data_IF_932285803385
#
_entry.id   IF_932285803385
#
_cell.length_a   1.000
_cell.length_b   1.000
_cell.length_c   1.000
_cell.angle_alpha   90.00
_cell.angle_beta   90.00
_cell.angle_gamma   90.00
#
_symmetry.space_group_name_H-M   'P 1'
#
loop_
_entity.id
_entity.type
_entity.pdbx_description
1 polymer ?
#
# COMPACT_ATOMS: atom_id res chain seq x y z
N UNK A 1 -25.04 8.74 2.87
CA UNK A 1 -24.92 7.01 3.10
C UNK A 1 -25.24 6.83 4.06
N UNK A 2 -25.17 7.16 5.68
CA UNK A 2 -25.84 6.97 6.82
C UNK A 2 -27.74 7.14 6.71
N UNK A 3 -28.05 8.51 5.57
CA UNK A 3 -29.47 8.54 5.53
C UNK A 3 -29.90 6.96 4.86
N UNK A 4 -29.40 6.10 4.09
CA UNK A 4 -29.77 5.14 3.38
C UNK A 4 -29.69 3.91 4.32
N UNK A 5 -28.81 3.94 5.12
CA UNK A 5 -28.72 2.93 5.73
C UNK A 5 -27.26 3.26 7.02
N UNK A 6 -28.03 3.26 8.22
CA UNK A 6 -27.52 3.09 9.65
C UNK A 6 -26.15 2.36 9.85
N UNK A 7 -26.16 1.46 9.39
CA UNK A 7 -25.34 0.02 9.40
C UNK A 7 -23.91 0.52 8.25
N UNK A 8 -24.29 1.12 7.30
CA UNK A 8 -22.93 1.54 6.18
C UNK A 8 -21.96 2.56 6.71
N UNK A 9 -20.77 1.91 6.24
CA UNK A 9 -19.79 2.22 7.05
C UNK A 9 -19.24 3.67 6.36
N UNK A 10 -18.88 4.78 6.32
CA UNK A 10 -18.26 6.35 6.06
C UNK A 10 -16.99 6.17 6.38
N UNK A 11 -16.05 6.36 5.16
CA UNK A 11 -14.50 6.91 5.46
C UNK A 11 -13.61 7.81 4.10
N UNK A 12 -12.70 7.77 4.35
CA UNK A 12 -11.77 8.63 3.22
C UNK A 12 -10.63 8.69 3.89
N UNK A 13 -9.72 9.72 3.49
CA UNK A 13 -10.16 10.25 2.07
C UNK A 13 -9.83 10.01 0.87
N UNK A 14 -9.14 8.84 0.77
CA UNK A 14 -8.50 7.89 -0.26
C UNK A 14 -7.59 8.75 -0.80
N UNK A 15 -7.01 9.98 -0.11
CA UNK A 15 -5.45 9.99 -1.10
C UNK A 15 -4.11 9.72 -0.80
N UNK A 16 -3.53 10.11 -2.11
CA UNK A 16 -2.12 9.37 -2.43
C UNK A 16 -0.99 9.87 -1.12
N UNK A 17 -0.04 9.10 -0.62
CA UNK A 17 1.07 9.45 0.32
C UNK A 17 0.12 9.66 1.00
N UNK A 18 -0.59 9.02 1.79
CA UNK A 18 -1.21 9.37 2.95
C UNK A 18 -1.58 10.85 3.28
N UNK A 19 -1.67 11.51 2.43
CA UNK A 19 -1.96 13.22 2.91
C UNK A 19 -3.51 13.60 3.26
N UNK A 20 -3.65 14.00 3.87
CA UNK A 20 -4.97 15.10 4.49
C UNK A 20 -5.18 14.00 5.67
N UNK A 21 -4.62 13.17 6.34
CA UNK A 21 -5.80 12.11 7.06
C UNK A 21 -5.85 13.18 8.83
N UNK A 22 -5.07 13.92 9.18
CA UNK A 22 -5.13 14.35 10.10
C UNK A 22 -6.40 15.89 9.95
N UNK A 23 -6.09 16.11 8.62
CA UNK A 23 -7.39 17.72 8.59
C UNK A 23 -8.42 16.95 8.31
N UNK A 24 -8.69 16.05 7.32
CA UNK A 24 -9.72 15.13 7.07
C UNK A 24 -10.13 14.66 8.66
N UNK A 25 -10.05 14.19 9.38
CA UNK A 25 -10.00 13.96 11.01
C UNK A 25 -10.79 14.83 11.46
N UNK A 26 -9.41 15.91 11.74
CA UNK A 26 -10.21 17.37 12.39
C UNK A 26 -11.53 17.97 11.72
N UNK A 27 -11.90 17.97 10.70
CA UNK A 27 -13.17 18.44 9.65
C UNK A 27 -14.00 17.78 10.37
N UNK A 28 -14.36 16.12 9.89
CA UNK A 28 -15.08 15.45 10.26
C UNK A 28 -15.67 15.84 11.55
N UNK A 29 -14.34 15.81 12.57
CA UNK A 29 -15.15 16.29 13.94
C UNK A 29 -15.86 17.03 14.41
N UNK A 30 -14.98 18.07 13.86
CA UNK A 30 -15.28 19.65 14.02
C UNK A 30 -16.88 19.96 13.34
N UNK A 31 -17.24 19.44 12.38
CA UNK A 31 -18.75 19.53 11.45
C UNK A 31 -19.41 18.02 11.86
N UNK A 32 -19.12 17.43 12.45
CA UNK A 32 -19.78 16.29 12.88
C UNK A 32 -20.96 15.36 11.98
N UNK A 33 -19.30 15.55 10.76
CA UNK A 33 -19.36 14.58 9.86
C UNK A 33 -18.92 13.03 10.54
N UNK A 34 -19.77 11.85 10.17
CA UNK A 34 -19.44 10.50 10.67
C UNK A 34 -18.48 9.30 9.59
N UNK A 35 -17.16 9.40 10.82
CA UNK A 35 -16.49 8.75 10.05
C UNK A 35 -16.22 7.38 10.55
N UNK A 36 -15.97 6.63 10.04
CA UNK A 36 -15.88 5.12 10.78
C UNK A 36 -14.75 4.24 10.46
N UNK A 37 -13.94 5.17 9.31
CA UNK A 37 -12.69 4.43 9.10
C UNK A 37 -11.89 5.37 8.45
N UNK A 38 -10.21 5.37 8.03
CA UNK A 38 -9.41 5.94 7.02
C UNK A 38 -9.24 5.01 5.85
N UNK A 39 -9.28 6.07 5.31
CA UNK A 39 -8.88 5.16 3.77
C UNK A 39 -7.67 5.93 2.77
N UNK A 40 -6.58 5.19 2.41
CA UNK A 40 -5.41 6.41 1.73
C UNK A 40 -4.71 4.97 0.85
N UNK A 41 -3.50 5.70 -0.09
CA UNK A 41 -2.78 4.72 -0.90
C UNK A 41 -1.81 4.98 -0.47
N UNK A 42 -0.55 4.42 -1.10
CA UNK A 42 0.84 4.92 -0.82
C UNK A 42 2.06 4.10 -1.85
N UNK A 43 3.03 4.61 -1.96
CA UNK A 43 4.03 3.66 -2.96
C UNK A 43 5.32 4.04 -2.28
N UNK A 44 6.70 3.03 -1.88
CA UNK A 44 7.41 3.94 -1.72
C UNK A 44 8.50 4.95 -2.50
N UNK A 45 8.03 5.21 -3.96
CA UNK A 45 8.01 6.04 -4.66
C UNK A 45 7.64 7.70 -4.82
N UNK A 46 6.52 7.30 -3.88
CA UNK A 46 5.98 9.05 -3.45
C UNK A 46 7.30 9.69 -2.54
N UNK A 47 8.16 9.22 -1.97
CA UNK A 47 9.35 9.32 -1.22
C UNK A 47 9.84 10.62 -2.46
N UNK A 48 9.72 12.00 -1.91
CA UNK A 48 10.70 12.66 -3.11
C UNK A 48 11.76 12.55 -3.48
N UNK A 49 12.77 11.60 -2.63
CA UNK A 49 14.06 11.51 -2.63
C UNK A 49 14.21 9.68 -3.75
N UNK A 50 13.37 9.19 -3.80
CA UNK A 50 12.87 7.87 -4.36
C UNK A 50 13.82 7.95 -5.81
N UNK A 51 14.75 6.63 -5.65
CA UNK A 51 15.30 6.39 -6.78
C UNK A 51 15.62 4.95 -7.12
N UNK A 52 16.44 4.33 -8.00
CA UNK A 52 16.46 2.69 -8.44
C UNK A 52 17.02 1.88 -6.84
N UNK A 53 18.14 2.56 -6.60
CA UNK A 53 18.92 2.09 -5.54
C UNK A 53 18.11 1.62 -4.18
N UNK A 54 17.05 2.33 -3.82
CA UNK A 54 16.39 2.50 -2.38
C UNK A 54 15.34 1.58 -3.05
N UNK A 55 15.20 0.48 -3.90
CA UNK A 55 14.69 -1.08 -3.75
C UNK A 55 15.73 -2.24 -3.09
N UNK A 56 16.57 -2.04 -3.08
CA UNK A 56 17.83 -2.73 -1.87
C UNK A 56 17.71 -1.98 -0.77
N UNK A 57 17.64 -0.89 0.05
CA UNK A 57 17.60 -0.15 0.95
C UNK A 57 15.95 -0.51 1.77
N UNK A 58 15.03 -0.35 0.88
CA UNK A 58 14.01 -1.34 1.76
C UNK A 58 14.25 -1.90 2.40
N UNK A 59 14.99 -3.15 1.74
CA UNK A 59 15.52 -4.85 3.01
C UNK A 59 16.30 -4.44 3.74
N UNK A 60 17.41 -3.57 3.42
CA UNK A 60 18.61 -3.76 4.00
C UNK A 60 19.23 -2.40 4.67
N UNK A 61 18.53 -1.16 4.29
CA UNK A 61 18.66 -0.12 5.09
C UNK A 61 18.98 -0.21 6.98
N UNK A 62 18.43 1.23 7.86
CA UNK A 62 18.59 0.89 9.04
C UNK A 62 17.34 0.53 9.42
N UNK A 63 17.26 -0.09 10.81
CA UNK A 63 15.93 -0.18 11.25
C UNK A 63 15.23 1.09 11.60
N UNK A 64 13.70 1.08 11.38
CA UNK A 64 13.18 2.20 11.96
C UNK A 64 12.73 2.70 12.79
N UNK A 65 13.34 3.81 13.21
CA UNK A 65 13.55 5.01 13.89
C UNK A 65 11.69 5.54 14.12
N UNK A 66 10.73 5.36 14.56
CA UNK A 66 9.69 6.24 14.61
C UNK A 66 9.54 7.23 15.07
N UNK A 67 10.83 7.36 15.97
CA UNK A 67 11.00 9.10 16.33
C UNK A 67 11.74 9.95 15.77
N UNK A 68 12.54 9.36 14.15
CA UNK A 68 13.12 10.55 13.55
C UNK A 68 12.25 11.32 12.26
N UNK A 69 12.16 12.25 12.37
CA UNK A 69 11.61 12.54 11.25
C UNK A 69 12.69 12.73 9.39
N UNK A 70 13.87 11.86 10.08
CA UNK A 70 14.00 10.74 8.66
C UNK A 70 13.48 9.97 8.53
N UNK A 71 12.70 10.10 7.08
CA UNK A 71 12.23 8.13 6.51
C UNK A 71 13.36 7.42 6.27
N UNK A 72 13.61 6.54 7.51
CA UNK A 72 14.24 5.94 7.28
C UNK A 72 13.68 4.25 5.80
N UNK A 73 14.65 4.27 4.95
CA UNK A 73 14.76 3.72 4.21
C UNK A 73 14.77 2.38 4.05
N UNK A 74 15.04 1.61 5.10
CA UNK A 74 14.33 0.02 5.28
C UNK A 74 12.92 0.24 5.81
N UNK A 75 12.07 -0.71 5.34
CA UNK A 75 10.58 -0.66 5.35
C UNK A 75 9.64 0.64 5.15
N UNK A 76 10.49 1.37 4.40
CA UNK A 76 9.23 2.66 4.01
C UNK A 76 8.02 2.64 4.29
N UNK A 77 7.04 1.85 3.08
CA UNK A 77 5.58 1.51 3.41
C UNK A 77 5.56 1.07 4.73
N UNK A 78 6.01 0.24 5.88
CA UNK A 78 5.86 0.13 7.53
C UNK A 78 5.83 1.33 7.72
N UNK A 79 6.75 2.39 7.58
CA UNK A 79 6.87 3.58 8.39
C UNK A 79 5.49 4.42 7.89
N UNK A 80 5.62 4.74 6.67
CA UNK A 80 3.84 5.43 6.34
C UNK A 80 2.99 4.42 6.73
N UNK A 81 3.21 3.29 7.19
CA UNK A 81 1.67 2.93 7.70
C UNK A 81 1.88 3.19 9.23
N UNK A 82 3.21 3.48 9.93
CA UNK A 82 3.13 3.93 11.10
C UNK A 82 2.58 5.21 11.68
N UNK A 83 2.37 6.53 10.62
CA UNK A 83 2.77 7.61 10.71
C UNK A 83 0.93 7.49 10.14
N UNK A 84 0.39 7.17 9.32
CA UNK A 84 -0.55 7.33 8.89
C UNK A 84 -2.11 6.26 10.25
N UNK A 85 -1.37 5.32 10.36
CA UNK A 85 -2.12 4.92 12.24
C UNK A 85 -2.38 5.91 12.89
N UNK A 86 -0.81 6.39 13.44
CA UNK A 86 -0.78 7.35 14.35
C UNK A 86 -2.15 8.59 14.29
N UNK A 87 -2.09 9.03 12.92
CA UNK A 87 -3.08 10.21 12.31
C UNK A 87 -4.29 9.85 12.71
N UNK A 88 -4.51 8.50 12.38
CA UNK A 88 -5.95 8.15 12.30
C UNK A 88 -6.52 8.05 13.54
N UNK A 89 -5.60 7.72 14.50
CA UNK A 89 -5.74 7.52 15.87
C UNK A 89 -6.34 6.24 16.05
N UNK A 90 -7.53 5.90 16.42
CA UNK A 90 -8.48 4.71 17.19
C UNK A 90 -9.19 4.16 15.73
N UNK A 91 -9.14 4.98 14.44
CA UNK A 91 -9.94 4.89 13.39
C UNK A 91 -9.34 3.43 12.69
N UNK A 92 -10.08 2.64 12.45
CA UNK A 92 -9.70 1.71 11.24
C UNK A 92 -9.00 2.33 10.18
N UNK A 93 -8.04 1.59 9.57
CA UNK A 93 -7.03 1.91 8.47
C UNK A 93 -7.49 1.35 7.45
N UNK A 94 -7.64 1.57 6.11
CA UNK A 94 -7.61 0.85 4.87
C UNK A 94 -6.44 1.57 3.85
N UNK A 95 -6.07 0.62 3.61
CA UNK A 95 -5.02 1.13 2.21
C UNK A 95 -5.92 0.67 1.29
N UNK A 96 -6.23 1.75 0.18
CA UNK A 96 -6.96 0.81 -0.81
C UNK A 96 -5.97 0.59 -1.95
N UNK A 97 -5.00 0.92 -2.29
CA UNK A 97 -3.85 1.49 -3.10
C UNK A 97 -2.28 1.06 -2.99
N UNK A 98 -1.52 0.00 -3.29
CA UNK A 98 -0.13 0.14 -3.12
C UNK A 98 0.37 -0.88 -3.81
N UNK A 99 1.49 -0.33 -4.15
CA UNK A 99 2.49 -1.48 -4.62
C UNK A 99 4.45 -1.44 -4.50
N UNK A 100 5.20 -2.35 -4.98
CA UNK A 100 6.46 -1.70 -4.50
C UNK A 100 6.99 -0.41 -5.63
N UNK A 101 6.94 0.16 -6.34
CA UNK A 101 6.67 1.22 -7.01
C UNK A 101 5.15 2.19 -7.59
N UNK A 102 5.09 2.90 -7.60
CA UNK A 102 3.58 3.89 -9.00
C UNK A 102 4.85 3.85 -10.12
N UNK A 103 5.47 3.68 -10.31
CA UNK A 103 6.40 3.51 -11.60
C UNK A 103 5.91 2.57 -12.49
N UNK A 104 4.71 2.67 -13.80
CA UNK A 104 4.92 1.69 -14.56
C UNK A 104 5.94 1.42 -15.64
N UNK A 105 6.09 0.42 -15.87
CA UNK A 105 7.21 -0.20 -16.41
C UNK A 105 8.31 -0.09 -15.47
N UNK A 106 8.54 -0.48 -13.95
CA UNK A 106 9.42 -0.29 -13.11
C UNK A 106 9.66 -2.18 -13.39
N UNK A 107 10.87 -2.71 -13.96
CA UNK A 107 11.26 -4.01 -13.94
C UNK A 107 11.27 -4.99 -12.78
N UNK A 108 11.22 -4.11 -11.35
CA UNK A 108 11.14 -4.87 -10.02
C UNK A 108 9.49 -5.56 -9.94
N UNK A 109 8.63 -5.29 -10.59
CA UNK A 109 7.08 -5.67 -10.18
C UNK A 109 7.35 -7.15 -10.99
N UNK A 110 8.14 -7.49 -11.66
CA UNK A 110 8.01 -8.76 -12.46
C UNK A 110 9.37 -9.32 -11.77
N UNK A 111 9.62 -9.22 -10.68
CA UNK A 111 10.77 -10.33 -10.13
C UNK A 111 10.26 -10.24 -8.64
N UNK A 112 11.18 -10.96 -8.27
CA UNK A 112 11.35 -12.16 -6.91
C UNK A 112 11.25 -10.93 -5.66
N UNK A 113 12.14 -9.67 -6.22
CA UNK A 113 11.98 -8.66 -5.54
C UNK A 113 10.69 -8.34 -4.54
N UNK A 114 10.05 -7.78 -5.90
CA UNK A 114 8.30 -7.68 -5.54
C UNK A 114 8.09 -8.63 -4.48
N UNK A 115 7.87 -9.76 -4.76
CA UNK A 115 7.35 -10.85 -3.75
C UNK A 115 7.91 -10.58 -2.40
N UNK A 116 9.33 -10.36 -2.37
CA UNK A 116 9.87 -10.77 -0.81
C UNK A 116 9.32 -9.17 0.03
N UNK A 117 9.44 -8.22 -0.82
CA UNK A 117 8.98 -6.64 -0.17
C UNK A 117 7.36 -6.92 0.42
N UNK A 118 6.71 -7.52 -0.50
CA UNK A 118 5.13 -7.91 -0.62
C UNK A 118 4.61 -8.13 0.63
N UNK A 119 5.42 -9.77 0.72
CA UNK A 119 5.48 -10.41 2.05
C UNK A 119 5.95 -9.91 3.12
N UNK A 120 7.06 -9.08 3.51
CA UNK A 120 7.92 -8.34 4.21
C UNK A 120 6.62 -7.28 4.93
N UNK A 121 6.29 -6.28 4.25
CA UNK A 121 5.59 -5.51 4.33
C UNK A 121 3.92 -5.66 4.66
N UNK A 122 3.22 -6.97 4.82
CA UNK A 122 2.39 -7.68 4.99
C UNK A 122 2.47 -7.78 6.39
N UNK A 123 3.52 -8.61 6.52
CA UNK A 123 4.09 -8.86 7.79
C UNK A 123 4.26 -7.93 8.47
N UNK A 124 4.53 -7.29 8.26
CA UNK A 124 5.04 -5.97 9.48
C UNK A 124 3.63 -4.62 9.40
N UNK A 125 3.21 -4.93 8.93
CA UNK A 125 2.10 -3.87 9.24
C UNK A 125 0.58 -4.99 9.43
N UNK A 126 0.80 -5.77 9.87
CA UNK A 126 -0.55 -6.91 10.31
C UNK A 126 -1.08 -6.44 11.70
N UNK A 127 -1.99 -6.24 11.85
CA UNK A 127 -2.75 -5.75 13.19
C UNK A 127 -2.83 -4.03 13.33
N UNK A 128 -2.09 -3.65 12.17
CA UNK A 128 -2.60 -1.66 11.61
C UNK A 128 -3.14 -1.20 10.62
N UNK A 129 -3.42 -2.44 9.89
CA UNK A 129 -4.20 -2.38 8.72
C UNK A 129 -5.71 -3.28 8.80
N UNK A 130 -6.53 -2.53 8.20
CA UNK A 130 -7.61 -3.84 8.46
C UNK A 130 -7.87 -4.38 7.36
N UNK A 131 -7.11 -3.97 5.77
CA UNK A 131 -6.82 -4.13 4.26
C UNK A 131 -6.45 -3.48 3.85
N UNK A 132 -5.51 -4.05 3.14
CA UNK A 132 -4.18 -3.90 2.18
C UNK A 132 -4.52 -4.01 0.91
N UNK A 133 -5.36 -3.46 0.02
CA UNK A 133 -5.36 -3.99 -1.88
C UNK A 133 -4.14 -3.24 -2.39
N UNK A 134 -3.87 -4.73 -2.81
CA UNK A 134 -2.94 -4.71 -4.09
C UNK A 134 -2.60 -3.85 -5.19
N UNK A 135 -2.50 -2.78 -5.98
CA UNK A 135 -2.19 -2.10 -6.91
C UNK A 135 -1.98 -2.78 -8.24
N UNK A 136 -1.90 -3.91 -9.30
CA UNK A 136 -3.06 -4.20 -9.44
C UNK A 136 -3.32 -5.47 -9.57
N UNK A 137 -4.67 -6.01 -10.54
CA UNK A 137 -5.26 -7.62 -10.22
C UNK A 137 -3.91 -7.59 -11.44
N UNK A 138 -4.12 -7.57 -12.76
CA UNK A 138 -3.87 -7.90 -14.28
C UNK A 138 -3.20 -6.49 -14.78
N UNK A 139 -1.79 -6.89 -15.40
CA UNK A 139 -1.12 -5.79 -16.32
C UNK A 139 -2.34 -5.66 -17.47
N UNK A 140 -3.27 -5.98 -17.56
CA UNK A 140 -4.60 -5.92 -18.64
C UNK A 140 -5.59 -3.99 -17.45
N UNK A 141 -4.52 -3.60 -17.75
CA UNK A 141 -4.68 -2.03 -17.21
C UNK A 141 -4.21 -0.71 -17.80
N UNK A 142 -4.73 0.26 -18.21
CA UNK A 142 -4.60 1.30 -19.49
C UNK A 142 -4.58 2.27 -18.77
N UNK A 143 -3.85 3.03 -17.57
CA UNK A 143 -3.72 4.27 -16.82
C UNK A 143 -2.90 5.02 -17.52
N UNK A 144 -1.59 4.54 -18.47
CA UNK A 144 -0.53 5.02 -18.90
C UNK A 144 -0.74 4.82 -20.19
N UNK A 145 -1.13 3.91 -20.89
CA UNK A 145 -1.42 2.88 -22.15
C UNK A 145 -1.16 1.59 -21.51
N UNK A 146 -1.90 0.50 -22.53
CA UNK A 146 -1.78 -0.92 -22.98
C UNK A 146 0.30 -1.04 -22.47
N UNK A 147 0.11 -1.84 -21.42
CA UNK A 147 1.09 -2.78 -21.39
C UNK A 147 1.76 -3.51 -22.62
N UNK A 148 3.42 -3.21 -22.83
CA UNK A 148 3.27 -3.54 -24.76
C UNK A 148 3.99 -5.43 -24.95
N UNK A 149 3.48 -6.25 -23.84
CA UNK A 149 3.59 -7.68 -24.22
C UNK A 149 4.05 -7.96 -21.96
N UNK A 150 4.58 -9.33 -22.65
CA UNK A 150 4.76 -10.00 -21.03
C UNK A 150 5.62 -9.46 -20.23
N UNK A 151 5.68 -9.39 -18.59
CA UNK A 151 6.77 -8.96 -18.04
C UNK A 151 7.34 -7.96 -18.55
N UNK A 152 6.80 -6.99 -18.52
CA UNK A 152 6.90 -5.22 -19.06
C UNK A 152 6.60 -4.25 -17.84
N UNK A 153 6.89 -4.70 -16.65
CA UNK A 153 7.10 -3.79 -15.07
C UNK A 153 5.40 -3.11 -15.21
N UNK A 154 4.59 -3.80 -15.74
CA UNK A 154 3.50 -3.54 -15.51
C UNK A 154 2.50 -4.23 -13.56
N UNK A 155 1.68 -3.45 -13.21
CA UNK A 155 1.29 -3.16 -11.97
C UNK A 155 0.88 -4.65 -11.78
N UNK A 156 0.34 -5.57 -11.92
CA UNK A 156 -0.51 -6.56 -12.61
C UNK A 156 -0.07 -7.53 -11.43
N UNK A 157 -0.49 -8.53 -10.88
CA UNK A 157 -0.27 -9.91 -10.39
C UNK A 157 0.58 -10.67 -10.97
N UNK A 158 -0.52 -10.35 -12.35
CA UNK A 158 -0.46 -11.07 -13.76
C UNK A 158 -0.25 -10.65 -14.73
N UNK A 159 0.10 -10.72 -15.74
CA UNK A 159 0.48 -10.27 -17.19
C UNK A 159 -0.55 -10.37 -18.09
N UNK A 160 -0.34 -9.67 -19.21
CA UNK A 160 -2.00 -9.31 -19.91
C UNK A 160 -2.41 -10.54 -20.66
N UNK A 161 -1.86 -11.89 -20.49
CA UNK A 161 -2.49 -13.24 -20.83
C UNK A 161 -2.61 -13.85 -19.68
N UNK A 162 -2.56 -13.11 -17.82
CA UNK A 162 -2.52 -14.46 -17.26
C UNK A 162 -1.61 -14.95 -16.78
N UNK A 163 -0.50 -15.09 -17.09
CA UNK A 163 0.70 -15.46 -16.53
C UNK A 163 1.03 -14.80 -14.95
N UNK A 164 0.68 -15.89 -13.65
CA UNK A 164 0.97 -15.14 -12.54
C UNK A 164 2.65 -15.11 -12.59
N UNK A 165 2.82 -13.78 -12.07
CA UNK A 165 4.22 -13.30 -11.86
C UNK A 165 4.47 -13.12 -10.28
N UNK A 166 5.94 -13.80 -9.69
CA UNK A 166 6.86 -14.03 -8.43
C UNK A 166 5.72 -13.33 -7.15
N UNK A 167 5.48 -11.99 -7.43
CA UNK A 167 4.02 -11.48 -6.46
C UNK A 167 2.75 -12.39 -6.15
N UNK A 168 2.15 -13.15 -7.20
CA UNK A 168 1.07 -13.61 -7.13
C UNK A 168 0.89 -14.67 -6.19
N UNK A 169 2.82 -15.72 -6.70
CA UNK A 169 2.78 -16.90 -5.72
C UNK A 169 3.16 -16.34 -4.12
N UNK A 170 3.55 -15.29 -4.07
CA UNK A 170 3.73 -14.40 -2.56
C UNK A 170 2.19 -14.63 -1.76
N UNK A 171 1.40 -14.02 -2.49
CA UNK A 171 -0.10 -14.06 -2.36
C UNK A 171 -0.20 -15.49 -1.95
N UNK A 172 -0.37 -16.47 -3.22
CA UNK A 172 -0.65 -17.79 -3.15
C UNK A 172 -0.52 -18.45 -1.89
N UNK A 173 0.81 -18.43 -1.38
CA UNK A 173 1.68 -18.79 -0.45
C UNK A 173 1.18 -18.18 0.93
N UNK A 174 1.22 -17.06 1.10
CA UNK A 174 0.31 -16.43 1.90
C UNK A 174 -1.12 -16.83 2.90
N UNK A 175 -1.88 -17.32 1.55
CA UNK A 175 -2.94 -17.80 1.83
C UNK A 175 -2.59 -18.75 2.10
N UNK A 176 -1.92 -19.44 2.22
CA UNK A 176 -2.29 -20.86 2.91
C UNK A 176 -1.77 -21.21 4.13
N UNK A 177 -0.81 -19.88 4.83
CA UNK A 177 -0.25 -19.63 5.94
C UNK A 177 -2.09 -19.90 7.10
N UNK A 178 -1.64 -20.07 7.89
CA UNK A 178 -2.79 -20.01 8.94
C UNK A 178 -3.18 -18.93 9.71
N UNK A 179 -3.89 -18.84 10.74
CA UNK A 179 -4.22 -16.99 11.72
C UNK A 179 -3.15 -16.99 12.46
N UNK A 180 -2.19 -18.41 12.95
CA UNK A 180 -1.22 -18.34 14.03
C UNK A 180 0.42 -17.46 13.50
N UNK A 181 0.74 -17.01 14.26
CA UNK A 181 2.28 -16.87 14.32
C UNK A 181 3.27 -17.56 14.76
#
# INVERSE_FOLDING_TARGET
VKSVGANLRTGGPATANNEWIPDFVNYCEKNSVPLDFISTHHYPSDDPNWNADMHLDNFFGEEVNLNSDEIDRRGLLTKMVRIAKHEAGNLPLYYTEWNTSANEGDEFHDTPYSSALVTKTLIDNYGYVEAYSFWTFSDIFEEHGQVPGEFRGGFGLQTIHGIPKPVYRAFELMHQLGEER
#
